data_IF_801060379347
#
_entry.id   IF_801060379347
#
_cell.length_a   1.000
_cell.length_b   1.000
_cell.length_c   1.000
_cell.angle_alpha   90.00
_cell.angle_beta   90.00
_cell.angle_gamma   90.00
#
_symmetry.space_group_name_H-M   'P 1'
#
loop_
_entity.id
_entity.type
_entity.pdbx_description
1 polymer ?
#
# COMPACT_ATOMS: atom_id res chain seq x y z
N UNK A 1 -24.20 3.05 10.15
CA UNK A 1 -22.30 3.81 9.88
C UNK A 1 -21.93 2.65 9.46
N UNK A 2 -21.37 2.65 8.42
CA UNK A 2 -20.10 1.56 7.74
C UNK A 2 -18.70 1.61 8.69
N UNK A 3 -18.29 1.15 9.19
CA UNK A 3 -17.14 0.75 10.00
C UNK A 3 -15.75 0.77 9.49
N UNK A 4 -15.09 2.24 8.96
CA UNK A 4 -13.97 1.96 8.45
C UNK A 4 -12.85 1.46 9.41
N UNK A 5 -12.07 0.38 9.06
CA UNK A 5 -11.17 -0.11 9.69
C UNK A 5 -9.65 0.03 9.30
N UNK A 6 -9.02 0.58 10.14
CA UNK A 6 -7.32 1.38 10.16
C UNK A 6 -6.66 0.25 10.24
N UNK A 7 -5.73 -0.35 9.52
CA UNK A 7 -4.97 -1.40 9.52
C UNK A 7 -3.28 -1.12 8.83
N UNK A 8 -2.19 -1.96 9.54
CA UNK A 8 -0.69 -1.97 9.24
C UNK A 8 -0.45 -2.58 8.79
N UNK A 9 0.39 -2.39 7.72
CA UNK A 9 1.09 -3.94 7.09
C UNK A 9 2.36 -3.20 7.05
N UNK A 10 3.21 -3.85 7.65
CA UNK A 10 4.19 -4.10 7.42
C UNK A 10 5.06 -4.77 5.88
N UNK A 11 5.71 -3.58 5.45
CA UNK A 11 5.96 -4.37 3.52
C UNK A 11 7.74 -4.91 3.73
N UNK A 12 8.45 -5.12 3.47
CA UNK A 12 9.61 -5.12 3.01
C UNK A 12 10.50 -4.12 3.45
N UNK A 13 11.92 -3.67 3.59
CA UNK A 13 13.23 -3.05 3.21
C UNK A 13 12.55 -1.49 3.92
N UNK A 14 11.56 -1.42 5.02
CA UNK A 14 11.05 -0.72 5.67
C UNK A 14 10.39 0.06 5.15
N UNK A 15 9.42 -0.68 4.00
CA UNK A 15 8.39 -0.18 3.73
C UNK A 15 7.29 -0.50 5.08
N UNK A 16 6.01 0.67 4.81
CA UNK A 16 4.59 -0.24 5.71
C UNK A 16 3.53 0.72 4.81
N UNK A 17 2.30 0.00 5.12
CA UNK A 17 1.21 0.66 4.66
C UNK A 17 -0.16 0.56 5.22
N UNK A 18 -0.50 2.42 5.54
CA UNK A 18 -1.86 2.33 6.37
C UNK A 18 -2.47 2.25 5.39
N UNK A 19 -3.84 1.45 5.69
CA UNK A 19 -4.87 0.59 4.98
C UNK A 19 -6.38 1.64 5.66
N UNK A 20 -6.92 2.35 5.32
CA UNK A 20 -8.12 2.62 5.52
C UNK A 20 -9.16 1.79 4.69
N UNK A 21 -9.97 0.94 5.26
CA UNK A 21 -10.80 0.06 4.32
C UNK A 21 -11.90 -0.07 4.88
N UNK A 22 -13.40 0.03 3.91
CA UNK A 22 -14.32 0.49 3.99
C UNK A 22 -15.13 -1.00 3.53
N UNK A 23 -16.39 -1.55 4.03
CA UNK A 23 -17.17 -2.15 3.81
C UNK A 23 -18.18 -1.67 2.99
N UNK A 24 -18.31 -2.07 1.46
CA UNK A 24 -19.43 -1.48 0.66
C UNK A 24 -20.81 -2.03 1.62
N UNK A 25 -21.96 -1.46 0.89
CA UNK A 25 -23.48 -1.88 1.30
C UNK A 25 -24.01 -3.06 0.45
N UNK A 26 -23.00 -3.80 -0.41
CA UNK A 26 -23.22 -4.86 -1.37
C UNK A 26 -22.04 -6.13 -0.11
N UNK A 27 -21.48 -5.80 0.97
CA UNK A 27 -20.61 -6.72 1.51
C UNK A 27 -19.00 -7.03 0.86
N UNK A 28 -18.57 -6.04 -0.27
CA UNK A 28 -17.10 -5.73 -0.76
C UNK A 28 -16.55 -4.94 -0.01
N UNK A 29 -14.91 -5.15 -0.49
CA UNK A 29 -14.05 -3.78 0.43
C UNK A 29 -13.18 -3.25 -0.50
N UNK A 30 -13.48 -1.84 0.00
CA UNK A 30 -12.74 -0.77 -1.10
C UNK A 30 -12.02 0.31 -0.27
N UNK A 31 -10.94 0.50 -0.44
CA UNK A 31 -10.47 1.39 0.53
C UNK A 31 -8.99 2.47 -0.35
N UNK A 32 -8.59 2.68 0.60
CA UNK A 32 -7.01 3.92 0.69
C UNK A 32 -6.04 3.39 0.94
N UNK A 33 -4.37 3.09 0.62
CA UNK A 33 -3.55 2.64 1.29
C UNK A 33 -2.49 3.93 1.69
N UNK A 34 -2.13 4.28 2.50
CA UNK A 34 -1.28 4.75 2.46
C UNK A 34 0.40 4.33 2.43
N UNK A 35 1.13 4.86 1.33
CA UNK A 35 2.53 4.01 1.41
C UNK A 35 3.78 4.69 2.09
N UNK A 36 4.26 4.66 2.83
CA UNK A 36 5.54 5.15 3.98
C UNK A 36 6.72 3.98 3.48
N UNK A 37 7.64 4.62 3.47
CA UNK A 37 9.07 4.18 3.55
C UNK A 37 9.58 4.64 5.02
N UNK A 38 10.29 4.05 6.11
CA UNK A 38 10.75 4.86 7.35
C UNK A 38 9.81 5.59 8.36
N UNK A 39 8.89 6.16 8.03
CA UNK A 39 7.92 7.01 8.35
C UNK A 39 7.49 7.99 7.31
N UNK A 40 8.15 7.84 6.37
CA UNK A 40 7.87 9.07 5.51
C UNK A 40 6.77 8.48 4.36
N UNK A 41 5.63 9.92 3.72
CA UNK A 41 4.77 9.02 3.05
C UNK A 41 5.25 9.31 1.68
N UNK A 42 5.38 8.45 0.79
CA UNK A 42 5.85 8.47 -0.62
C UNK A 42 4.17 7.94 -1.27
N UNK A 43 3.47 8.07 -1.25
CA UNK A 43 2.50 7.55 -2.13
C UNK A 43 1.52 7.37 -0.99
N UNK A 44 0.06 6.92 -2.59
CA UNK A 44 -1.38 6.52 -2.14
C UNK A 44 -1.58 5.72 -3.46
N UNK A 45 -1.93 4.24 -2.06
CA UNK A 45 -2.67 2.95 -3.39
C UNK A 45 -4.33 3.30 -2.86
N UNK A 46 -4.85 2.97 -4.52
CA UNK A 46 -6.31 3.61 -4.35
C UNK A 46 -6.27 1.99 -4.31
N UNK A 47 -7.69 0.99 -3.92
CA UNK A 47 -7.77 -0.19 -4.00
C UNK A 47 -9.72 -0.53 -4.22
N UNK A 48 -10.20 -0.60 -6.07
CA UNK A 48 -11.37 -1.48 -5.97
C UNK A 48 -11.94 -2.41 -5.25
N UNK A 49 -13.33 -2.50 -5.23
CA UNK A 49 -14.22 -3.47 -4.25
C UNK A 49 -13.48 -4.91 -4.79
N UNK A 50 -12.96 -5.50 -3.56
CA UNK A 50 -12.50 -6.53 -2.97
C UNK A 50 -13.74 -7.44 -2.88
N UNK A 51 -13.59 -9.08 -3.17
CA UNK A 51 -14.71 -9.91 -2.56
C UNK A 51 -14.78 -10.19 -0.93
N UNK A 52 -13.89 -10.25 0.08
CA UNK A 52 -13.57 -10.27 1.04
C UNK A 52 -12.15 -9.29 1.47
N UNK A 53 -12.16 -9.18 2.97
CA UNK A 53 -11.60 -8.33 3.85
C UNK A 53 -10.04 -8.82 3.16
N UNK A 54 -9.53 -10.54 3.60
CA UNK A 54 -8.49 -10.71 3.13
C UNK A 54 -8.42 -10.84 1.50
N UNK A 55 -9.04 -10.46 0.90
CA UNK A 55 -8.81 -10.44 -0.84
C UNK A 55 -8.45 -8.87 -0.44
N UNK A 56 -9.13 -7.94 0.20
CA UNK A 56 -8.20 -6.70 0.12
C UNK A 56 -7.26 -6.84 0.64
N UNK A 57 -6.77 -7.04 2.05
CA UNK A 57 -5.45 -7.11 2.64
C UNK A 57 -4.36 -7.65 1.66
N UNK A 58 -4.67 -8.73 0.43
CA UNK A 58 -4.14 -9.99 -0.15
C UNK A 58 -3.74 -8.33 -1.46
N UNK A 59 -4.57 -8.07 -2.11
CA UNK A 59 -4.57 -7.20 -2.76
C UNK A 59 -3.48 -5.68 -2.63
N UNK A 60 -3.75 -5.17 -0.76
CA UNK A 60 -2.82 -4.20 -0.64
C UNK A 60 -2.27 -4.69 -0.95
N UNK A 61 -1.07 -5.66 -0.08
CA UNK A 61 0.01 -6.46 0.23
C UNK A 61 0.87 -6.32 -1.84
N UNK A 62 0.27 -7.30 -1.99
CA UNK A 62 0.61 -7.09 -3.50
C UNK A 62 1.04 -6.14 -4.48
N UNK A 63 0.24 -4.95 -4.11
CA UNK A 63 0.37 -3.55 -5.21
C UNK A 63 1.45 -2.43 -4.64
N UNK A 64 1.08 -2.58 -2.58
CA UNK A 64 2.14 -2.11 -2.24
C UNK A 64 3.61 -2.68 -2.24
N UNK A 65 3.88 -4.12 -2.32
CA UNK A 65 5.13 -4.60 -2.38
C UNK A 65 6.04 -4.19 -4.03
N UNK A 66 4.91 -4.06 -4.86
CA UNK A 66 5.39 -3.52 -6.27
C UNK A 66 5.64 -2.29 -6.70
N UNK A 67 4.84 -1.35 -5.97
CA UNK A 67 4.90 0.29 -5.76
C UNK A 67 6.77 0.13 -4.69
N UNK A 68 6.67 -0.80 -3.94
CA UNK A 68 8.15 -0.41 -3.23
C UNK A 68 9.44 -0.52 -3.75
N UNK A 69 9.24 -1.88 -4.42
CA UNK A 69 10.04 -2.66 -5.12
C UNK A 69 10.81 -1.37 -6.42
N UNK A 70 9.56 -0.76 -7.44
CA UNK A 70 9.97 0.16 -8.54
C UNK A 70 10.86 1.02 -7.82
N UNK A 71 10.17 1.67 -6.27
CA UNK A 71 10.67 3.40 -5.77
C UNK A 71 12.14 2.64 -5.75
N UNK A 72 12.52 1.45 -5.06
CA UNK A 72 13.57 1.27 -4.36
C UNK A 72 14.48 0.86 -5.94
N UNK A 73 14.20 0.36 -7.12
CA UNK A 73 15.26 0.10 -8.05
C UNK A 73 15.38 1.57 -8.41
N UNK A 74 14.61 2.37 -8.55
CA UNK A 74 14.60 3.95 -9.38
C UNK A 74 15.81 4.87 -8.44
N UNK A 75 15.69 4.32 -6.80
CA UNK A 75 16.77 5.14 -6.04
C UNK A 75 18.04 4.30 -5.97
N UNK A 76 18.28 3.04 -6.50
CA UNK A 76 19.55 2.51 -6.48
C UNK A 76 20.29 3.04 -7.96
N UNK A 77 19.15 3.39 -9.26
CA UNK A 77 19.88 3.76 -10.30
C UNK A 77 19.47 5.27 -10.02
N UNK A 78 19.11 6.48 -9.75
CA UNK A 78 19.38 7.61 -9.41
C UNK A 78 20.91 7.73 -8.35
N UNK A 79 20.83 6.76 -7.41
CA UNK A 79 22.78 6.79 -6.62
C UNK A 79 23.56 6.87 -7.09
N UNK A 80 23.88 5.74 -8.38
CA UNK A 80 24.25 5.43 -9.36
C UNK A 80 25.13 6.19 -10.50
N UNK A 81 23.98 7.24 -10.88
CA UNK A 81 24.08 8.24 -11.89
C UNK A 81 24.90 9.32 -11.49
N UNK A 82 24.47 9.50 -9.80
CA UNK A 82 25.25 10.83 -9.35
C UNK A 82 26.51 10.42 -8.35
N UNK A 83 27.47 9.40 -8.85
CA UNK A 83 28.47 8.64 -8.57
C UNK A 83 29.40 8.68 -10.18
N UNK A 84 28.65 9.27 -11.07
CA UNK A 84 29.58 9.34 -12.50
C UNK A 84 30.18 10.73 -12.90
#
# INVERSE_FOLDING_TARGET
MYAAQQLLVELPDGWSSRIDIKQTSNGRYAGVAELNLQGLKWGVLVFMQQPSLDAALARVRLRASQFARERLSLLDAESRMLLD
#
